data_IF_212550804504
#
_entry.id   IF_212550804504
#
_cell.length_a   1.000
_cell.length_b   1.000
_cell.length_c   1.000
_cell.angle_alpha   90.00
_cell.angle_beta   90.00
_cell.angle_gamma   90.00
#
_symmetry.space_group_name_H-M   'P 1'
#
loop_
_entity.id
_entity.type
_entity.pdbx_description
1 polymer ?
#
# COMPACT_ATOMS: atom_id res chain seq x y z
N UNK A 1 -4.78 -27.59 4.72
CA UNK A 1 -5.81 -29.09 4.56
C UNK A 1 -7.05 -28.66 5.48
N UNK A 2 -8.06 -29.40 4.69
CA UNK A 2 -9.72 -28.80 5.25
C UNK A 2 -10.26 -30.53 5.60
N UNK A 3 -10.58 -30.27 6.45
CA UNK A 3 -11.99 -31.12 6.64
C UNK A 3 -13.43 -30.56 6.14
N UNK A 4 -13.96 -31.22 4.93
CA UNK A 4 -15.42 -31.08 4.26
C UNK A 4 -16.69 -32.09 5.34
N UNK A 5 -17.59 -31.24 5.78
CA UNK A 5 -18.55 -31.77 5.91
C UNK A 5 -19.50 -31.30 4.85
N UNK A 6 -20.35 -32.34 4.67
CA UNK A 6 -21.53 -32.53 3.13
C UNK A 6 -22.19 -33.06 3.90
N UNK A 7 -23.56 -32.36 3.56
CA UNK A 7 -24.88 -32.60 4.27
C UNK A 7 -25.05 -33.19 2.89
N UNK A 8 -25.87 -34.67 2.84
CA UNK A 8 -26.61 -35.20 1.55
C UNK A 8 -27.96 -35.61 1.35
N UNK A 9 -28.63 -35.14 0.62
CA UNK A 9 -30.17 -34.79 0.18
C UNK A 9 -30.62 -36.14 0.15
N UNK A 10 -31.62 -36.14 0.50
CA UNK A 10 -32.15 -37.63 0.16
C UNK A 10 -32.38 -38.14 -1.09
N UNK A 11 -32.12 -39.31 -1.27
CA UNK A 11 -32.10 -40.08 -2.78
C UNK A 11 -30.63 -39.66 -3.33
N UNK A 12 -29.49 -39.16 -2.62
CA UNK A 12 -28.18 -38.16 -3.61
C UNK A 12 -27.21 -39.45 -2.77
N UNK A 13 -27.39 -39.79 -1.84
CA UNK A 13 -26.32 -40.86 -0.70
C UNK A 13 -25.35 -41.60 -1.80
N UNK A 14 -26.08 -42.20 -2.46
CA UNK A 14 -25.34 -43.44 -3.49
C UNK A 14 -24.40 -42.25 -4.42
N UNK A 15 -25.00 -41.45 -5.08
CA UNK A 15 -23.82 -40.77 -5.99
C UNK A 15 -22.85 -40.26 -5.34
N UNK A 16 -23.14 -39.24 -3.96
CA UNK A 16 -22.28 -38.80 -3.12
C UNK A 16 -20.81 -39.72 -2.79
N UNK A 17 -20.93 -40.59 -2.16
CA UNK A 17 -20.25 -41.87 -1.76
C UNK A 17 -19.49 -42.50 -3.05
N UNK A 18 -20.10 -43.22 -4.36
CA UNK A 18 -19.57 -43.50 -5.62
C UNK A 18 -18.69 -41.87 -6.20
N UNK A 19 -18.56 -40.62 -6.02
CA UNK A 19 -18.01 -39.32 -6.33
C UNK A 19 -16.76 -39.88 -5.48
N UNK A 20 -16.46 -39.67 -4.15
CA UNK A 20 -15.72 -39.86 -3.13
C UNK A 20 -14.80 -41.33 -3.20
N UNK A 21 -15.30 -42.29 -3.34
CA UNK A 21 -14.86 -43.55 -3.85
C UNK A 21 -14.25 -43.54 -5.11
N UNK A 22 -14.45 -42.82 -6.11
CA UNK A 22 -13.90 -43.13 -7.55
C UNK A 22 -12.59 -42.16 -7.42
N UNK A 23 -12.38 -41.33 -6.40
CA UNK A 23 -10.93 -40.51 -5.93
C UNK A 23 -10.43 -41.51 -4.77
N UNK A 24 -10.97 -42.23 -4.70
CA UNK A 24 -10.03 -43.00 -3.36
C UNK A 24 -10.13 -41.87 -1.83
N UNK A 25 -11.08 -40.89 -1.70
CA UNK A 25 -11.10 -40.18 -0.68
C UNK A 25 -11.67 -41.31 0.58
N UNK A 26 -10.56 -40.91 1.58
CA UNK A 26 -11.42 -41.46 2.53
C UNK A 26 -12.34 -40.67 3.38
N UNK A 27 -13.63 -41.18 3.72
CA UNK A 27 -14.95 -40.63 4.46
C UNK A 27 -15.55 -41.35 5.55
N UNK A 28 -15.86 -40.33 6.60
CA UNK A 28 -16.86 -40.57 7.43
C UNK A 28 -18.53 -40.45 7.08
N UNK A 29 -19.44 -41.25 7.15
CA UNK A 29 -20.88 -41.44 7.01
C UNK A 29 -21.86 -41.44 8.43
N UNK A 30 -22.12 -40.04 8.72
CA UNK A 30 -23.12 -40.37 9.56
C UNK A 30 -24.55 -40.07 9.23
N UNK A 31 -25.76 -41.04 9.71
CA UNK A 31 -27.23 -40.58 9.29
C UNK A 31 -27.83 -39.12 9.79
N UNK A 32 -28.40 -38.75 9.39
CA UNK A 32 -29.29 -37.37 9.84
C UNK A 32 -30.64 -37.89 10.11
N UNK A 33 -30.92 -37.38 11.09
CA UNK A 33 -32.44 -38.08 11.65
C UNK A 33 -33.19 -36.52 12.28
N UNK A 34 -33.13 -35.17 11.99
CA UNK A 34 -33.49 -34.10 12.24
C UNK A 34 -34.38 -33.69 11.55
N UNK A 35 -34.28 -33.88 10.61
CA UNK A 35 -35.14 -33.72 9.12
C UNK A 35 -35.24 -34.48 8.03
N UNK A 36 -36.26 -34.57 6.77
CA UNK A 36 -36.63 -35.33 5.67
C UNK A 36 -35.51 -35.01 4.85
N UNK A 37 -35.22 -33.71 4.99
CA UNK A 37 -34.46 -33.19 3.74
C UNK A 37 -33.37 -33.83 3.36
N UNK A 38 -32.57 -34.52 4.22
CA UNK A 38 -31.33 -35.08 4.40
C UNK A 38 -31.00 -36.18 5.02
N UNK A 39 -30.29 -37.25 4.38
CA UNK A 39 -30.25 -38.78 4.73
C UNK A 39 -28.99 -39.16 5.53
N UNK A 40 -28.16 -37.90 5.39
CA UNK A 40 -26.46 -38.02 5.80
C UNK A 40 -26.20 -37.14 5.48
N UNK A 41 -24.77 -36.61 6.92
CA UNK A 41 -23.78 -35.85 7.13
C UNK A 41 -22.13 -36.24 6.41
N UNK A 42 -21.61 -36.15 5.37
CA UNK A 42 -20.31 -36.62 5.02
C UNK A 42 -19.17 -36.05 5.30
N UNK A 43 -18.12 -36.36 6.10
CA UNK A 43 -16.84 -36.08 6.35
C UNK A 43 -16.20 -36.39 5.65
N UNK A 44 -15.03 -35.83 5.18
CA UNK A 44 -13.56 -35.88 4.08
C UNK A 44 -12.60 -35.19 4.26
N UNK A 45 -11.68 -35.47 4.89
CA UNK A 45 -10.45 -34.33 4.80
C UNK A 45 -9.79 -34.42 3.14
N UNK A 46 -9.58 -33.49 2.96
CA UNK A 46 -8.89 -33.17 1.84
C UNK A 46 -7.64 -32.01 1.49
N UNK A 47 -6.30 -31.99 1.23
CA UNK A 47 -5.68 -31.22 0.84
C UNK A 47 -6.06 -29.94 0.32
N UNK A 48 -5.58 -28.74 0.67
CA UNK A 48 -6.58 -27.51 0.69
C UNK A 48 -7.23 -27.52 -1.20
N UNK A 49 -6.04 -27.87 -1.98
CA UNK A 49 -6.03 -27.59 -3.65
C UNK A 49 -7.19 -28.17 -4.32
N UNK A 50 -7.44 -29.47 -2.92
CA UNK A 50 -8.47 -30.69 -3.71
C UNK A 50 -9.94 -30.10 -3.58
N UNK A 51 -10.00 -29.15 -2.74
CA UNK A 51 -11.40 -29.37 -2.08
C UNK A 51 -12.28 -28.33 -3.25
N UNK A 52 -12.04 -27.13 -3.84
CA UNK A 52 -12.48 -27.14 -5.45
C UNK A 52 -12.90 -27.71 -6.50
N UNK A 53 -11.79 -28.75 -6.57
CA UNK A 53 -12.13 -29.90 -7.91
C UNK A 53 -12.67 -31.24 -7.49
N UNK A 54 -12.86 -30.84 -6.01
CA UNK A 54 -13.93 -32.25 -5.81
C UNK A 54 -15.07 -31.89 -5.05
N UNK A 55 -15.50 -30.67 -5.02
CA UNK A 55 -16.78 -29.72 -4.50
C UNK A 55 -17.54 -29.94 -6.05
N UNK A 56 -16.49 -28.97 -7.04
CA UNK A 56 -16.92 -29.47 -8.25
C UNK A 56 -18.05 -30.67 -9.13
N UNK A 57 -16.95 -31.82 -9.10
CA UNK A 57 -17.55 -33.06 -9.35
C UNK A 57 -18.40 -33.63 -8.70
N UNK A 58 -18.32 -33.29 -7.20
CA UNK A 58 -20.19 -33.41 -6.44
C UNK A 58 -21.26 -32.09 -7.07
N UNK A 59 -20.41 -31.12 -7.54
CA UNK A 59 -22.00 -30.35 -7.87
C UNK A 59 -22.42 -30.92 -9.45
N UNK A 60 -21.54 -31.61 -10.30
CA UNK A 60 -21.98 -31.78 -11.37
C UNK A 60 -22.70 -33.36 -11.25
N UNK A 61 -22.27 -33.87 -10.23
CA UNK A 61 -22.89 -35.26 -9.53
C UNK A 61 -24.73 -34.74 -9.39
N UNK A 62 -24.93 -33.50 -9.15
CA UNK A 62 -26.23 -32.87 -8.89
C UNK A 62 -26.41 -32.90 -7.00
N UNK A 63 -25.38 -32.69 -6.62
CA UNK A 63 -25.18 -32.90 -4.89
C UNK A 63 -25.66 -31.08 -4.14
N UNK A 64 -25.59 -30.23 -4.83
CA UNK A 64 -25.44 -29.09 -5.05
C UNK A 64 -26.54 -28.29 -4.70
N UNK A 65 -27.82 -28.18 -5.53
CA UNK A 65 -29.23 -27.91 -5.23
C UNK A 65 -29.64 -27.66 -3.93
N UNK A 66 -29.34 -28.36 -3.20
CA UNK A 66 -29.83 -28.60 -1.69
C UNK A 66 -29.11 -29.01 -0.63
N UNK A 67 -27.96 -29.11 -0.70
CA UNK A 67 -26.89 -29.26 0.43
C UNK A 67 -25.94 -28.06 1.11
N UNK A 68 -26.10 -28.13 1.88
CA UNK A 68 -24.84 -27.29 2.61
C UNK A 68 -23.40 -27.83 2.95
N UNK A 69 -22.59 -27.33 2.61
CA UNK A 69 -20.85 -27.66 3.10
C UNK A 69 -20.35 -27.28 3.82
N UNK A 70 -19.91 -27.45 4.72
CA UNK A 70 -18.91 -26.82 5.70
C UNK A 70 -17.06 -26.91 5.63
N UNK A 71 -16.38 -26.17 5.30
CA UNK A 71 -15.20 -26.35 5.18
C UNK A 71 -14.13 -25.75 6.64
N UNK A 72 -13.76 -27.07 7.45
CA UNK A 72 -13.01 -26.84 8.59
C UNK A 72 -11.53 -27.10 8.29
N UNK A 73 -10.75 -25.92 9.43
CA UNK A 73 -9.41 -26.01 8.88
C UNK A 73 -8.84 -27.52 9.95
N UNK A 74 -8.21 -28.37 9.37
CA UNK A 74 -7.59 -29.60 9.89
C UNK A 74 -6.34 -29.34 9.76
N UNK A 75 -5.86 -29.27 11.49
CA UNK A 75 -3.99 -29.01 12.18
C UNK A 75 -3.69 -30.20 11.78
N UNK A 76 -4.00 -31.58 11.27
CA UNK A 76 -3.40 -33.17 10.74
C UNK A 76 -4.70 -33.91 10.14
N UNK A 77 -3.86 -34.65 9.65
CA UNK A 77 -5.00 -35.77 8.96
C UNK A 77 -3.80 -37.37 8.76
N UNK A 78 -3.81 -38.41 9.55
CA UNK A 78 -3.29 -39.24 9.14
C UNK A 78 -3.92 -40.26 8.01
N UNK A 79 -3.78 -40.12 7.31
CA UNK A 79 -4.15 -41.56 6.21
C UNK A 79 -3.01 -41.71 4.96
N UNK A 80 -2.85 -42.72 4.52
CA UNK A 80 -1.92 -42.84 3.37
C UNK A 80 -2.86 -42.48 1.99
N UNK A 81 -3.85 -42.63 2.13
CA UNK A 81 -4.69 -42.42 0.66
C UNK A 81 -4.72 -40.53 0.94
N UNK A 82 -4.80 -39.53 1.65
CA UNK A 82 -4.47 -38.58 2.19
C UNK A 82 -3.20 -37.81 1.83
N UNK A 83 -2.31 -38.86 1.93
CA UNK A 83 -0.94 -38.55 1.60
C UNK A 83 -0.59 -38.64 0.06
N UNK A 84 -1.65 -39.61 -0.74
CA UNK A 84 -1.44 -39.74 -2.13
C UNK A 84 -2.46 -38.91 -2.76
N UNK A 85 -3.37 -38.16 -2.25
CA UNK A 85 -4.56 -37.28 -2.89
C UNK A 85 -3.66 -35.94 -2.51
N UNK A 86 -2.23 -35.54 -1.35
CA UNK A 86 -1.59 -34.37 -1.41
C UNK A 86 -0.50 -34.44 -2.14
N UNK A 87 -0.01 -35.56 -2.17
CA UNK A 87 1.22 -36.16 -3.44
C UNK A 87 0.43 -35.12 -5.16
N UNK A 88 -0.58 -35.68 -5.43
CA UNK A 88 -1.56 -35.67 -6.38
C UNK A 88 -1.47 -33.94 -6.88
N UNK A 89 -2.18 -33.38 -5.71
CA UNK A 89 -2.54 -32.02 -5.98
C UNK A 89 -1.68 -30.84 -5.37
N UNK A 90 -0.79 -31.36 -4.35
CA UNK A 90 0.28 -30.01 -3.53
C UNK A 90 1.75 -30.35 -4.55
N UNK A 91 1.94 -29.56 -6.02
CA UNK A 91 3.20 -29.87 -6.33
C UNK A 91 4.03 -28.72 -6.11
N UNK A 92 3.90 -28.04 -4.87
CA UNK A 92 5.17 -26.82 -4.21
C UNK A 92 5.25 -25.67 -5.70
N UNK A 93 3.93 -25.54 -5.88
CA UNK A 93 4.04 -24.13 -6.78
C UNK A 93 2.48 -23.33 -5.94
N UNK A 94 2.56 -22.20 -6.40
CA UNK A 94 1.33 -21.32 -5.93
C UNK A 94 -0.16 -21.62 -6.37
N UNK A 95 -0.06 -21.88 -7.71
CA UNK A 95 -0.92 -22.17 -8.47
C UNK A 95 -2.03 -23.26 -7.89
N UNK A 96 -0.80 -24.54 -7.67
CA UNK A 96 -1.38 -25.79 -7.45
C UNK A 96 -1.29 -25.91 -5.95
N UNK A 97 -0.69 -25.17 -5.20
CA UNK A 97 -1.23 -24.94 -3.57
C UNK A 97 -2.20 -24.04 -2.97
N UNK A 98 -3.43 -23.29 -3.80
CA UNK A 98 -4.23 -22.58 -4.16
C UNK A 98 -5.43 -23.07 -2.60
N UNK A 99 -5.77 -22.43 -2.27
CA UNK A 99 -7.53 -22.34 -1.47
C UNK A 99 -8.41 -22.20 -2.23
N UNK A 100 -9.62 -22.74 -2.35
CA UNK A 100 -10.69 -22.48 -3.16
C UNK A 100 -11.52 -21.35 -3.36
N UNK A 101 -12.12 -20.82 -4.06
CA UNK A 101 -12.69 -19.92 -4.24
C UNK A 101 -13.63 -18.98 -2.93
N UNK A 102 -14.25 -19.73 -2.94
CA UNK A 102 -15.53 -19.76 -1.63
C UNK A 102 -14.47 -19.28 -0.27
N UNK A 103 -13.38 -20.05 -0.10
CA UNK A 103 -12.57 -20.17 0.97
C UNK A 103 -12.05 -18.82 0.82
N UNK A 104 -11.43 -18.28 -0.34
CA UNK A 104 -10.53 -17.09 -0.38
C UNK A 104 -11.77 -15.93 0.03
N UNK A 105 -12.49 -15.48 -0.65
CA UNK A 105 -13.75 -14.81 -0.54
C UNK A 105 -14.24 -15.00 1.63
N UNK A 106 -13.64 -16.42 1.69
CA UNK A 106 -14.31 -16.01 3.15
C UNK A 106 -13.37 -15.42 3.68
N UNK A 107 -12.02 -15.63 3.53
CA UNK A 107 -10.55 -15.23 4.74
C UNK A 107 -10.74 -13.70 4.51
N UNK A 108 -11.01 -13.19 2.96
CA UNK A 108 -11.06 -11.62 2.54
C UNK A 108 -12.13 -11.44 3.47
N UNK A 109 -13.00 -11.32 3.19
CA UNK A 109 -14.25 -10.98 4.30
C UNK A 109 -13.71 -11.02 5.88
N UNK A 110 -13.18 -11.86 6.20
CA UNK A 110 -12.53 -12.11 7.35
C UNK A 110 -12.27 -11.25 7.89
N UNK A 111 -11.07 -10.54 6.85
CA UNK A 111 -9.97 -9.75 7.28
C UNK A 111 -10.43 -8.41 6.89
N UNK A 112 -11.93 -7.72 6.58
CA UNK A 112 -12.67 -6.65 7.14
C UNK A 112 -13.12 -6.42 8.00
N UNK A 113 -13.34 -5.85 9.12
CA UNK A 113 -13.59 -5.44 10.42
C UNK A 113 -14.92 -4.53 10.28
N UNK A 114 -16.08 -4.83 10.87
CA UNK A 114 -17.28 -3.96 11.07
C UNK A 114 -16.41 -2.63 10.60
N UNK A 115 -17.26 -1.32 10.20
CA UNK A 115 -16.66 -0.14 9.83
C UNK A 115 -16.43 0.77 10.99
N UNK A 116 -17.60 0.40 12.16
CA UNK A 116 -17.12 1.03 13.33
C UNK A 116 -15.56 0.61 14.08
N UNK A 117 -15.43 -0.50 14.09
CA UNK A 117 -14.05 -0.72 14.23
C UNK A 117 -12.78 -0.14 13.54
N UNK A 118 -13.21 -0.87 11.61
CA UNK A 118 -12.35 0.15 11.11
C UNK A 118 -11.82 1.33 11.32
N UNK A 119 -12.72 1.84 10.79
CA UNK A 119 -12.88 3.60 11.84
C UNK A 119 -12.27 4.20 12.79
N UNK A 120 -12.63 3.38 14.66
CA UNK A 120 -11.54 3.61 15.27
C UNK A 120 -10.02 3.36 15.07
N UNK A 121 -9.80 2.30 14.64
CA UNK A 121 -8.74 1.80 14.54
C UNK A 121 -7.76 2.20 13.49
N UNK A 122 -8.43 2.64 12.32
CA UNK A 122 -7.52 4.03 11.26
C UNK A 122 -7.32 5.29 12.13
N UNK A 123 -8.31 5.92 12.78
CA UNK A 123 -8.50 7.03 13.10
C UNK A 123 -6.99 6.64 14.82
N UNK A 124 -7.08 5.88 15.54
CA UNK A 124 -5.80 5.19 16.30
C UNK A 124 -4.57 5.37 16.08
N UNK A 125 -4.96 4.72 15.11
CA UNK A 125 -3.33 4.36 13.98
C UNK A 125 -2.70 5.66 13.14
N UNK A 126 -3.95 6.07 12.96
CA UNK A 126 -3.30 7.63 12.14
C UNK A 126 -2.76 8.92 13.19
N UNK A 127 -3.43 8.68 13.98
CA UNK A 127 -2.88 9.94 15.86
C UNK A 127 -1.33 9.14 16.19
N UNK A 128 -1.11 7.68 16.37
CA UNK A 128 -0.06 7.30 16.83
C UNK A 128 0.88 7.47 15.71
N UNK A 129 0.26 7.74 14.54
CA UNK A 129 1.75 7.27 13.27
C UNK A 129 1.81 9.29 13.24
N UNK A 130 1.00 9.82 13.46
CA UNK A 130 1.12 11.24 13.53
C UNK A 130 2.36 11.86 14.69
N UNK A 131 1.95 10.67 16.25
CA UNK A 131 2.59 11.41 17.25
C UNK A 131 4.45 10.61 16.76
N UNK A 132 4.17 9.43 16.35
CA UNK A 132 5.88 8.45 15.61
C UNK A 132 6.18 9.74 14.51
N UNK A 133 6.01 10.06 13.78
CA UNK A 133 6.45 11.08 13.01
C UNK A 133 6.98 12.53 13.93
N UNK A 134 6.08 13.38 14.33
CA UNK A 134 6.62 14.47 15.07
C UNK A 134 7.62 13.97 15.64
N UNK A 135 7.69 12.70 16.75
CA UNK A 135 8.86 12.71 17.62
C UNK A 135 9.83 11.52 16.98
N UNK A 136 10.08 11.78 15.45
CA UNK A 136 11.18 10.82 14.52
C UNK A 136 11.51 9.82 15.23
N UNK A 137 10.11 8.43 15.89
CA UNK A 137 10.28 7.86 15.97
C UNK A 137 9.64 6.75 15.56
N UNK A 138 10.52 5.77 14.36
CA UNK A 138 10.62 4.92 13.13
C UNK A 138 9.46 3.87 14.37
N UNK A 139 10.19 3.28 15.36
CA UNK A 139 9.12 2.20 16.07
C UNK A 139 8.15 2.69 16.69
N UNK A 140 7.79 3.93 17.14
CA UNK A 140 5.95 4.49 16.83
C UNK A 140 5.16 4.24 15.73
N UNK A 141 5.89 4.79 14.45
CA UNK A 141 5.20 4.52 13.07
C UNK A 141 5.34 3.11 12.31
N UNK A 142 5.79 2.15 13.13
CA UNK A 142 6.04 0.71 12.78
C UNK A 142 4.86 0.81 13.66
N UNK A 143 4.80 0.84 15.12
CA UNK A 143 3.33 0.32 15.84
C UNK A 143 2.44 1.23 15.36
N UNK A 144 2.23 1.93 14.30
CA UNK A 144 0.72 2.50 14.17
C UNK A 144 0.29 1.44 12.61
N UNK A 145 1.38 1.03 12.26
CA UNK A 145 1.34 0.30 11.21
C UNK A 145 0.64 -1.29 11.30
N UNK A 146 0.86 -1.68 12.46
CA UNK A 146 -0.09 -2.69 13.10
C UNK A 146 -1.44 -2.85 13.77
N UNK A 147 -1.50 -1.62 13.85
CA UNK A 147 -3.13 -1.19 14.48
C UNK A 147 -4.00 -0.94 13.19
N UNK A 148 -3.58 -0.63 12.09
CA UNK A 148 -4.50 -0.22 10.69
C UNK A 148 -5.23 -1.79 9.74
N UNK A 149 -6.25 -1.71 10.11
CA UNK A 149 -6.93 -2.77 9.69
C UNK A 149 -6.91 -2.56 7.89
N UNK A 150 -6.21 -1.68 7.40
CA UNK A 150 -5.88 -2.04 5.99
C UNK A 150 -6.08 -3.20 5.02
N UNK A 151 -5.57 -3.98 5.07
CA UNK A 151 -5.28 -5.17 4.64
C UNK A 151 -6.85 -5.88 4.16
N UNK A 152 -7.61 -6.10 4.70
CA UNK A 152 -8.91 -6.74 4.57
C UNK A 152 -9.69 -6.13 3.20
N UNK A 153 -10.05 -4.28 3.43
CA UNK A 153 -10.20 -3.57 1.57
C UNK A 153 -9.14 -3.79 0.41
N UNK A 154 -7.84 -3.94 0.51
CA UNK A 154 -6.98 -4.19 -0.23
C UNK A 154 -7.30 -5.36 -0.83
N UNK A 155 -7.36 -6.62 -0.11
CA UNK A 155 -7.66 -8.48 -0.69
C UNK A 155 -8.97 -8.06 -1.51
N UNK A 156 -10.11 -7.88 -0.32
CA UNK A 156 -10.99 -7.91 -1.05
C UNK A 156 -11.57 -7.38 -2.40
N UNK A 157 -10.78 -5.84 -2.35
CA UNK A 157 -10.93 -5.45 -3.92
C UNK A 157 -10.13 -6.17 -5.04
N UNK A 158 -9.18 -7.03 -4.65
CA UNK A 158 -8.73 -7.76 -5.84
C UNK A 158 -9.49 -9.09 -5.77
N UNK A 159 -10.10 -9.67 -4.53
CA UNK A 159 -10.41 -10.94 -4.13
C UNK A 159 -12.25 -10.85 -5.31
N UNK A 160 -12.70 -10.43 -4.91
CA UNK A 160 -14.14 -9.17 -5.47
C UNK A 160 -14.17 -9.26 -6.67
N UNK A 161 -12.80 -8.86 -7.34
CA UNK A 161 -12.53 -8.21 -8.65
C UNK A 161 -12.08 -9.92 -9.40
N UNK A 162 -11.81 -10.76 -9.38
CA UNK A 162 -11.62 -11.85 -9.72
C UNK A 162 -12.63 -12.98 -9.45
N UNK A 163 -13.20 -13.19 -8.46
CA UNK A 163 -14.72 -13.46 -8.52
C UNK A 163 -15.88 -13.61 -9.07
N UNK A 164 -15.92 -11.98 -9.38
CA UNK A 164 -16.50 -11.05 -9.89
C UNK A 164 -18.18 -11.11 -9.17
N UNK A 165 -17.82 -10.85 -7.72
CA UNK A 165 -18.48 -10.40 -6.76
C UNK A 165 -18.27 -8.75 -7.07
N UNK A 166 -19.62 -8.11 -7.42
CA UNK A 166 -19.14 -6.56 -7.49
C UNK A 166 -19.87 -5.92 -6.03
N UNK A 167 -20.46 -6.79 -5.48
CA UNK A 167 -20.60 -5.91 -3.84
C UNK A 167 -19.03 -6.03 -3.18
N UNK A 168 -18.94 -6.99 -3.28
CA UNK A 168 -17.14 -7.08 -2.43
C UNK A 168 -16.54 -6.00 -3.10
N UNK A 169 -15.86 -6.36 -4.77
CA UNK A 169 -15.30 -4.79 -4.60
C UNK A 169 -15.47 -3.67 -4.65
N UNK A 170 -16.77 -3.35 -4.29
CA UNK A 170 -17.50 -2.17 -4.59
C UNK A 170 -17.81 -1.71 -3.15
N UNK A 171 -17.55 -2.61 -2.07
CA UNK A 171 -17.76 -2.08 -0.58
C UNK A 171 -16.07 -1.91 0.30
N UNK A 172 -15.11 -2.60 -0.58
CA UNK A 172 -13.59 -2.87 -0.52
C UNK A 172 -12.86 -1.39 -0.99
N UNK A 173 -13.67 -1.52 -1.79
CA UNK A 173 -12.59 0.11 -2.66
C UNK A 173 -13.64 1.63 -1.39
N UNK A 174 -14.81 1.28 -1.10
CA UNK A 174 -15.63 2.29 -0.61
C UNK A 174 -14.19 2.72 1.11
N UNK A 175 -14.21 1.15 1.82
CA UNK A 175 -12.94 0.89 2.28
C UNK A 175 -12.03 1.95 2.74
N UNK A 176 -11.32 1.51 1.36
CA UNK A 176 -9.90 1.99 1.04
C UNK A 176 -10.05 3.48 1.55
N UNK A 177 -11.23 4.41 0.06
CA UNK A 177 -11.23 5.72 -0.04
C UNK A 177 -11.67 6.37 1.68
N UNK A 178 -12.81 5.58 2.44
CA UNK A 178 -12.79 6.09 3.62
C UNK A 178 -12.11 6.52 4.55
N UNK A 179 -10.89 5.37 4.38
CA UNK A 179 -9.62 4.51 5.26
C UNK A 179 -9.03 5.79 5.02
N UNK A 180 -8.99 6.11 4.00
CA UNK A 180 -7.44 7.03 3.32
C UNK A 180 -7.92 8.62 3.92
N UNK A 181 -9.26 8.81 3.55
CA UNK A 181 -9.98 9.84 4.09
C UNK A 181 -10.24 10.31 5.70
N UNK A 182 -10.05 9.46 6.43
CA UNK A 182 -9.89 9.20 7.35
C UNK A 182 -9.13 9.19 8.63
N UNK A 183 -7.99 8.71 7.79
CA UNK A 183 -6.72 8.68 8.43
C UNK A 183 -5.91 9.72 8.39
N UNK A 184 -5.95 10.48 6.98
CA UNK A 184 -5.51 11.80 6.83
C UNK A 184 -6.11 12.84 7.94
N UNK A 185 -7.88 12.94 7.66
CA UNK A 185 -8.38 13.90 8.40
C UNK A 185 -8.01 13.92 10.13
N UNK A 186 -7.55 12.41 10.57
CA UNK A 186 -7.63 12.53 12.22
C UNK A 186 -5.99 13.06 12.18
N UNK A 187 -5.07 12.16 11.28
CA UNK A 187 -3.52 12.55 11.34
C UNK A 187 -3.82 14.34 10.94
N UNK A 188 -4.38 15.31 10.31
CA UNK A 188 -4.48 16.74 10.42
C UNK A 188 -5.12 17.56 11.75
N UNK A 189 -6.27 17.00 12.13
CA UNK A 189 -6.65 17.14 13.58
C UNK A 189 -5.65 17.31 14.51
N UNK A 190 -5.03 15.83 14.55
CA UNK A 190 -4.58 16.07 15.44
C UNK A 190 -2.93 16.65 14.95
N UNK A 191 -2.26 16.73 14.44
CA UNK A 191 -1.25 18.12 14.31
C UNK A 191 -1.67 19.21 14.43
N UNK A 192 -2.71 19.50 13.86
CA UNK A 192 -3.10 20.78 14.29
C UNK A 192 -3.46 21.11 15.92
N UNK A 193 -4.17 19.89 16.50
CA UNK A 193 -3.89 20.52 17.72
C UNK A 193 -2.85 20.65 18.86
N UNK A 194 -1.77 19.48 18.48
CA UNK A 194 -0.47 19.78 18.69
C UNK A 194 0.48 21.55 18.19
N UNK A 195 0.09 21.35 17.62
CA UNK A 195 0.68 22.86 16.69
C UNK A 195 -0.43 24.20 17.59
N UNK A 196 -1.40 23.96 18.02
CA UNK A 196 -1.98 25.34 18.63
C UNK A 196 -1.95 25.21 20.00
N UNK A 197 -1.28 24.15 20.56
CA UNK A 197 -1.28 23.93 21.95
C UNK A 197 0.02 23.79 22.31
N UNK A 198 1.15 24.19 21.57
CA UNK A 198 2.52 24.69 21.50
C UNK A 198 2.93 23.53 22.41
N UNK A 199 2.44 22.06 22.46
CA UNK A 199 3.21 20.76 22.93
C UNK A 199 4.83 20.49 22.33
N UNK A 200 4.38 20.98 20.68
CA UNK A 200 5.96 21.34 19.93
C UNK A 200 6.16 22.22 19.88
N UNK A 201 7.26 22.66 19.93
CA UNK A 201 8.42 23.77 19.71
C UNK A 201 7.78 24.73 18.49
N UNK A 202 7.26 25.95 18.80
CA UNK A 202 7.36 27.12 18.05
C UNK A 202 8.53 27.00 17.07
N UNK A 203 8.39 26.66 15.75
CA UNK A 203 9.31 26.96 14.80
C UNK A 203 9.73 25.40 14.27
N UNK A 204 9.43 24.06 14.42
CA UNK A 204 9.80 23.01 13.64
C UNK A 204 9.14 22.73 12.54
N UNK A 205 10.26 22.86 11.68
CA UNK A 205 10.32 22.56 9.82
C UNK A 205 10.20 21.15 9.69
N UNK A 206 9.18 20.59 9.25
CA UNK A 206 8.85 19.56 8.88
C UNK A 206 9.50 19.25 7.84
N UNK A 207 10.44 19.44 7.01
CA UNK A 207 11.60 19.04 6.05
C UNK A 207 12.79 18.92 7.65
N UNK A 208 12.87 18.81 8.28
CA UNK A 208 14.03 18.64 8.96
C UNK A 208 13.83 17.26 10.08
N UNK A 209 12.33 17.15 9.57
CA UNK A 209 12.05 15.73 10.63
C UNK A 209 12.65 14.95 9.39
N UNK A 210 13.50 13.51 9.66
CA UNK A 210 13.84 12.31 8.71
C UNK A 210 12.57 11.54 8.20
N UNK A 211 11.97 11.37 9.60
CA UNK A 211 10.72 10.27 9.27
C UNK A 211 9.99 10.87 8.74
N UNK A 212 9.35 12.58 8.29
CA UNK A 212 8.44 13.21 7.59
C UNK A 212 8.64 13.23 6.24
N UNK A 213 10.18 13.99 5.93
CA UNK A 213 10.65 14.02 5.06
C UNK A 213 10.71 13.10 4.07
N UNK A 214 11.32 11.62 4.35
CA UNK A 214 11.18 10.67 3.92
C UNK A 214 9.54 10.44 3.20
N UNK A 215 8.46 10.81 3.85
CA UNK A 215 7.26 10.84 3.78
C UNK A 215 6.57 11.44 2.98
N UNK A 216 6.90 12.59 2.76
CA UNK A 216 6.58 14.10 1.92
C UNK A 216 7.01 14.17 0.75
N UNK A 217 8.43 13.44 0.23
CA UNK A 217 9.22 13.59 -0.87
C UNK A 217 8.42 12.14 -1.76
N UNK A 218 7.81 12.16 -2.97
CA UNK A 218 7.23 11.08 -3.86
C UNK A 218 8.38 9.82 -3.92
N UNK A 219 9.20 9.00 -3.51
CA UNK A 219 9.68 8.04 -4.04
C UNK A 219 9.25 7.11 -4.64
N UNK A 220 9.71 6.51 -6.59
CA UNK A 220 9.16 5.83 -6.80
C UNK A 220 9.68 4.48 -6.19
N UNK A 221 10.60 4.00 -5.57
CA UNK A 221 11.23 3.03 -4.90
C UNK A 221 9.51 2.47 -4.00
N UNK A 222 9.13 3.03 -3.26
CA UNK A 222 7.84 2.96 -2.96
C UNK A 222 6.74 2.30 -3.78
N UNK A 223 6.91 2.45 -4.78
CA UNK A 223 5.98 1.43 -5.51
C UNK A 223 6.47 0.05 -5.55
N UNK A 224 7.74 -0.47 -5.61
CA UNK A 224 8.21 -1.61 -5.72
C UNK A 224 7.71 -2.19 -4.31
N UNK A 225 7.65 -1.13 -3.14
CA UNK A 225 7.43 -2.06 -2.15
C UNK A 225 5.65 -2.15 -2.03
N UNK A 226 5.44 -1.17 -2.77
CA UNK A 226 3.57 -1.31 -2.63
C UNK A 226 3.16 -2.62 -3.57
N UNK A 227 3.69 -2.82 -5.18
CA UNK A 227 3.31 -3.81 -5.55
C UNK A 227 3.88 -4.91 -5.04
N UNK A 228 5.57 -5.46 -4.12
CA UNK A 228 5.65 -6.50 -3.26
C UNK A 228 4.39 -6.73 -1.91
N UNK A 229 4.16 -5.70 -1.86
CA UNK A 229 2.94 -5.99 -0.80
C UNK A 229 2.06 -6.36 -0.91
N UNK A 230 1.37 -6.29 -2.29
CA UNK A 230 0.08 -6.32 -2.84
C UNK A 230 0.14 -8.33 -3.56
N UNK A 231 1.08 -8.43 -3.99
CA UNK A 231 2.08 -9.90 -4.52
C UNK A 231 1.88 -10.43 -3.24
N UNK A 232 2.62 -10.44 -2.24
CA UNK A 232 2.83 -10.92 -0.66
C UNK A 232 1.78 -11.57 -0.39
N UNK A 233 0.58 -10.65 0.19
CA UNK A 233 -0.73 -10.31 0.49
C UNK A 233 -1.84 -11.44 -0.03
N UNK A 234 -1.72 -11.20 -1.50
CA UNK A 234 -2.15 -12.41 -2.21
C UNK A 234 -1.76 -13.78 -1.84
N UNK A 235 -0.80 -13.69 -2.06
CA UNK A 235 0.22 -15.49 -1.85
C UNK A 235 -0.22 -15.81 -0.60
N UNK A 236 0.05 -14.80 0.00
CA UNK A 236 -0.16 -15.38 1.85
C UNK A 236 -1.91 -16.19 1.99
N UNK A 237 -2.36 -15.28 1.52
CA UNK A 237 -4.26 -15.52 1.93
C UNK A 237 -4.12 -16.84 0.66
N UNK A 238 -3.89 -16.71 -0.93
CA UNK A 238 -4.35 -17.76 -1.34
C UNK A 238 -3.61 -19.68 -0.73
N UNK A 239 -3.07 -19.49 -0.60
CA UNK A 239 -1.84 -20.06 0.38
C UNK A 239 -2.26 -20.56 1.37
N UNK A 240 -3.01 -19.72 2.75
CA UNK A 240 -3.44 -19.58 4.00
C UNK A 240 -1.73 -19.83 4.83
N UNK A 241 -1.11 -18.53 4.29
CA UNK A 241 0.19 -18.49 5.45
C UNK A 241 -0.57 -17.07 5.93
N UNK A 242 0.59 -16.93 7.20
CA UNK A 242 -0.03 -16.21 7.99
C UNK A 242 -0.36 -14.55 7.41
N UNK A 243 -1.16 -13.94 7.72
CA UNK A 243 -1.44 -12.67 6.77
C UNK A 243 -1.17 -11.23 7.50
N UNK A 244 -0.46 -11.97 9.20
CA UNK A 244 -0.35 -10.89 10.13
C UNK A 244 0.79 -9.96 9.27
N UNK A 245 1.77 -10.60 8.61
CA UNK A 245 3.10 -9.79 8.66
C UNK A 245 2.66 -8.93 7.15
N UNK A 246 2.08 -9.58 6.35
CA UNK A 246 1.56 -9.02 5.18
C UNK A 246 0.41 -7.76 5.41
N UNK A 247 -0.35 -7.79 6.52
CA UNK A 247 -1.05 -6.84 7.02
C UNK A 247 0.01 -5.10 7.33
N UNK A 248 1.14 -5.55 8.09
CA UNK A 248 2.21 -4.25 8.69
C UNK A 248 2.75 -4.05 7.10
N UNK A 249 3.07 -4.57 6.12
CA UNK A 249 3.91 -3.76 4.88
C UNK A 249 2.65 -3.40 4.34
N UNK A 250 1.02 -3.68 3.83
CA UNK A 250 0.51 -2.88 3.23
C UNK A 250 0.11 -1.86 4.19
N UNK A 251 0.21 -1.93 5.58
CA UNK A 251 -0.08 -0.46 6.63
C UNK A 251 0.94 0.66 6.17
N UNK A 252 2.30 -0.07 6.15
CA UNK A 252 3.63 0.74 6.03
C UNK A 252 3.62 1.64 4.99
N UNK A 253 2.77 0.95 3.76
CA UNK A 253 2.80 2.14 2.41
C UNK A 253 1.79 2.85 2.56
N UNK A 254 0.96 2.92 3.74
CA UNK A 254 -0.27 3.21 3.49
C UNK A 254 -0.63 4.77 4.83
N UNK A 255 -0.03 4.31 5.90
CA UNK A 255 -0.82 4.90 7.20
C UNK A 255 0.34 6.14 7.69
N UNK A 256 1.15 5.92 7.36
CA UNK A 256 2.95 7.38 7.12
C UNK A 256 2.70 8.13 6.31
N UNK A 257 2.06 7.71 5.23
CA UNK A 257 2.22 8.87 4.03
C UNK A 257 0.68 9.06 4.18
N UNK A 258 -0.01 8.95 4.56
CA UNK A 258 -1.21 9.83 5.13
C UNK A 258 -0.95 10.44 6.45
N UNK A 259 -0.16 10.18 7.10
CA UNK A 259 -0.25 10.46 8.37
C UNK A 259 0.56 12.45 8.01
N UNK A 260 1.43 11.80 6.93
CA UNK A 260 2.40 13.16 6.51
C UNK A 260 1.42 13.85 5.55
N UNK A 261 0.64 13.52 5.26
CA UNK A 261 -0.04 14.30 3.91
C UNK A 261 -1.08 15.44 5.85
N UNK A 262 -1.32 14.71 6.72
CA UNK A 262 -2.30 15.26 7.55
C UNK A 262 -1.06 16.47 8.23
N UNK A 263 0.26 15.70 8.30
CA UNK A 263 0.98 17.01 9.00
C UNK A 263 1.17 17.84 8.08
N UNK A 264 1.21 17.78 7.27
CA UNK A 264 1.45 19.14 6.02
C UNK A 264 0.53 19.87 5.98
N UNK A 265 -0.67 19.27 5.84
CA UNK A 265 -2.23 20.16 6.08
C UNK A 265 -2.03 20.75 6.91
N UNK A 266 -1.88 20.71 7.92
CA UNK A 266 -2.00 21.01 9.47
C UNK A 266 -0.88 22.23 9.36
N UNK A 267 0.05 22.45 9.15
CA UNK A 267 1.28 22.81 8.80
C UNK A 267 1.66 23.86 7.91
N UNK A 268 0.55 23.85 6.56
CA UNK A 268 -0.02 24.98 5.89
C UNK A 268 0.67 24.82 4.57
N UNK A 269 1.07 23.79 4.38
CA UNK A 269 2.58 23.33 3.37
C UNK A 269 1.64 22.94 2.29
N UNK A 270 0.50 23.11 1.31
CA UNK A 270 -0.24 22.31 -0.02
C UNK A 270 0.98 21.07 -0.48
N UNK A 271 2.10 21.75 -0.85
CA UNK A 271 2.81 21.07 -1.84
C UNK A 271 3.41 19.63 -1.19
N UNK A 272 3.38 19.70 0.02
CA UNK A 272 3.85 18.67 0.71
C UNK A 272 2.93 17.43 0.82
N UNK A 273 1.62 18.20 1.14
CA UNK A 273 0.33 17.45 1.52
C UNK A 273 -0.31 16.78 0.05
N UNK A 274 -0.51 17.83 -1.00
CA UNK A 274 -0.47 16.97 -2.54
C UNK A 274 0.28 15.64 -2.46
N UNK A 275 1.71 16.12 -2.48
CA UNK A 275 2.89 15.04 -2.69
C UNK A 275 2.62 13.76 -2.04
N UNK A 276 2.37 13.84 -0.56
CA UNK A 276 2.29 12.48 0.00
C UNK A 276 0.98 12.05 -0.24
N UNK A 277 -0.68 12.91 -0.59
CA UNK A 277 -1.87 12.30 -0.63
C UNK A 277 -1.75 11.56 -1.99
N UNK A 278 -0.82 12.07 -2.89
CA UNK A 278 -0.68 11.31 -4.54
C UNK A 278 0.17 9.68 -4.22
N UNK A 279 0.98 9.64 -3.28
CA UNK A 279 1.90 9.07 -2.62
C UNK A 279 0.96 7.68 -2.56
N UNK A 280 0.25 7.73 -1.54
CA UNK A 280 -0.78 7.06 -0.75
C UNK A 280 -1.35 6.60 -1.75
N UNK A 281 -2.13 7.71 -2.77
CA UNK A 281 -3.13 6.73 -3.95
C UNK A 281 -2.54 5.61 -4.46
N UNK A 282 -1.34 5.98 -5.07
CA UNK A 282 -0.18 5.45 -5.76
C UNK A 282 -0.10 4.09 -5.18
N UNK A 283 -0.19 3.92 -4.21
CA UNK A 283 0.45 3.09 -3.25
C UNK A 283 -0.98 2.02 -2.86
N UNK A 284 -1.93 2.47 -2.94
CA UNK A 284 -3.43 2.11 -3.09
C UNK A 284 -3.83 1.01 -4.01
N UNK A 285 -3.59 2.20 -5.11
CA UNK A 285 -3.74 1.56 -6.91
C UNK A 285 -2.83 0.17 -6.82
N UNK A 286 -1.30 0.35 -6.33
CA UNK A 286 -0.58 -0.30 -7.00
C UNK A 286 -0.58 -1.79 -6.02
N UNK A 287 -1.19 -2.01 -4.93
CA UNK A 287 -1.51 -2.62 -3.57
C UNK A 287 -2.91 -3.66 -4.44
N UNK A 288 -3.79 -3.17 -4.79
CA UNK A 288 -5.24 -3.34 -6.28
C UNK A 288 -4.23 -4.08 -7.15
N UNK A 289 -3.57 -3.42 -7.82
CA UNK A 289 -3.43 -3.67 -9.05
C UNK A 289 -2.20 -5.08 -8.57
N UNK A 290 -1.10 -5.34 -7.98
CA UNK A 290 -0.42 -6.10 -7.77
C UNK A 290 -0.85 -7.74 -7.23
N UNK A 291 -1.99 -6.97 -6.22
CA UNK A 291 -3.43 -8.15 -5.77
C UNK A 291 -3.82 -8.87 -7.04
N UNK A 292 -4.23 -8.24 -7.91
CA UNK A 292 -5.38 -8.43 -9.22
C UNK A 292 -4.33 -9.20 -10.17
N UNK A 293 -3.09 -9.13 -10.13
CA UNK A 293 -2.59 -9.36 -11.41
C UNK A 293 -2.07 -10.68 -11.04
N UNK A 294 -1.31 -11.03 -9.44
CA UNK A 294 -1.09 -12.06 -9.06
C UNK A 294 -2.27 -12.95 -8.58
N UNK A 295 -3.75 -12.65 -8.32
CA UNK A 295 -4.67 -13.84 -8.47
C UNK A 295 -5.09 -14.38 -9.93
N UNK A 296 -4.42 -13.33 -10.92
CA UNK A 296 -5.00 -13.73 -12.15
C UNK A 296 -3.79 -15.05 -12.43
N UNK A 297 -2.52 -14.60 -12.28
CA UNK A 297 -1.36 -15.68 -12.59
C UNK A 297 -1.61 -16.93 -11.90
N UNK A 298 -2.63 -16.91 -10.92
CA UNK A 298 -2.26 -17.86 -10.30
C UNK A 298 -4.01 -18.81 -10.35
N UNK A 299 -4.33 -18.08 -11.55
CA UNK A 299 -5.08 -18.74 -12.33
C UNK A 299 -7.03 -18.99 -11.77
N UNK A 300 -7.24 -17.96 -10.87
CA UNK A 300 -8.16 -17.76 -10.00
C UNK A 300 -9.16 -16.79 -11.33
N UNK A 301 -9.68 -17.67 -12.05
CA UNK A 301 -10.88 -17.37 -12.78
C UNK A 301 -12.35 -17.22 -12.91
N UNK A 302 -13.25 -16.18 -13.69
CA UNK A 302 -14.83 -16.50 -13.38
C UNK A 302 -15.44 -17.63 -14.00
N UNK A 303 -16.16 -18.38 -13.19
CA UNK A 303 -16.71 -19.78 -12.98
C UNK A 303 -17.68 -19.45 -14.04
N UNK A 304 -18.84 -18.70 -14.93
CA UNK A 304 -19.69 -18.51 -15.36
C UNK A 304 -19.99 -19.54 -16.57
N UNK A 305 -19.97 -20.55 -16.86
CA UNK A 305 -20.01 -21.48 -17.56
C UNK A 305 -20.96 -21.22 -18.97
N UNK A 306 -21.57 -20.25 -18.79
CA UNK A 306 -22.89 -19.37 -19.29
C UNK A 306 -22.53 -18.17 -20.51
N UNK A 307 -21.34 -17.40 -19.31
CA UNK A 307 -20.75 -16.21 -19.70
C UNK A 307 -19.24 -16.08 -19.98
N UNK A 308 -18.15 -17.09 -19.84
CA UNK A 308 -16.85 -16.70 -20.17
C UNK A 308 -16.31 -15.61 -20.29
N UNK A 309 -16.93 -15.28 -21.57
CA UNK A 309 -16.75 -14.18 -22.70
C UNK A 309 -16.84 -12.84 -22.25
N UNK A 310 -18.16 -12.52 -21.11
CA UNK A 310 -18.41 -11.43 -20.77
C UNK A 310 -17.70 -11.18 -19.22
N UNK A 311 -17.56 -11.96 -18.35
CA UNK A 311 -16.39 -11.68 -17.27
C UNK A 311 -15.20 -11.35 -17.48
N UNK A 312 -15.08 -12.27 -18.08
CA UNK A 312 -13.05 -12.20 -18.45
C UNK A 312 -12.38 -10.86 -18.85
N UNK A 313 -13.71 -10.11 -19.99
CA UNK A 313 -13.57 -8.82 -20.40
C UNK A 313 -13.55 -8.19 -19.30
N UNK A 314 -14.71 -7.91 -18.30
CA UNK A 314 -14.46 -7.12 -17.04
C UNK A 314 -13.26 -7.27 -15.95
N UNK A 315 -13.11 -8.48 -15.78
CA UNK A 315 -11.54 -8.74 -14.96
C UNK A 315 -10.37 -7.85 -15.66
N UNK A 316 -10.75 -8.19 -16.85
CA UNK A 316 -9.24 -7.56 -18.22
C UNK A 316 -9.52 -6.08 -18.19
N UNK A 317 -10.59 -5.61 -18.26
CA UNK A 317 -10.92 -4.14 -18.22
C UNK A 317 -10.45 -3.41 -16.92
N UNK A 318 -11.00 -4.11 -16.04
CA UNK A 318 -10.20 -3.99 -14.17
C UNK A 318 -8.68 -3.70 -14.17
N UNK A 319 -8.24 -4.70 -14.99
CA UNK A 319 -6.64 -4.50 -14.92
C UNK A 319 -6.12 -3.69 -15.90
N UNK A 320 -6.37 -3.51 -16.97
CA UNK A 320 -6.12 -2.32 -18.25
C UNK A 320 -6.33 -1.12 -17.17
N UNK A 321 -7.52 -1.02 -16.78
CA UNK A 321 -8.07 0.55 -16.09
C UNK A 321 -7.19 0.84 -14.90
N UNK A 322 -6.61 -0.48 -14.31
CA UNK A 322 -5.70 0.22 -13.28
C UNK A 322 -4.01 0.58 -13.26
N UNK A 323 -3.85 -0.60 -14.34
CA UNK A 323 -2.36 -0.15 -15.31
C UNK A 323 -2.52 1.43 -15.44
N UNK A 324 -3.29 1.65 -16.23
CA UNK A 324 -3.23 2.77 -17.11
C UNK A 324 -3.64 3.93 -15.93
N UNK A 325 -4.34 3.71 -14.98
CA UNK A 325 -4.55 4.56 -13.80
C UNK A 325 -3.11 4.98 -12.97
N UNK A 326 -2.78 3.88 -12.53
CA UNK A 326 -1.13 3.79 -11.82
C UNK A 326 -0.26 4.37 -12.81
N UNK A 327 0.13 3.63 -14.26
CA UNK A 327 0.89 4.52 -15.11
C UNK A 327 0.95 5.86 -15.26
N UNK A 328 -0.37 6.58 -15.46
CA UNK A 328 -0.35 7.76 -14.75
C UNK A 328 0.00 8.49 -13.61
N UNK A 329 -0.09 8.14 -12.47
CA UNK A 329 0.03 8.85 -11.39
C UNK A 329 1.57 8.52 -11.25
N UNK A 330 2.03 7.77 -11.60
CA UNK A 330 3.25 6.98 -11.53
C UNK A 330 4.33 7.96 -12.68
N UNK A 331 3.99 8.64 -13.69
CA UNK A 331 4.28 9.80 -14.72
C UNK A 331 4.16 10.80 -13.54
N UNK A 332 2.82 11.57 -13.23
CA UNK A 332 3.02 12.51 -12.28
C UNK A 332 4.02 12.42 -11.44
N UNK A 333 3.88 11.20 -10.82
CA UNK A 333 5.14 10.78 -9.31
C UNK A 333 6.21 11.43 -10.04
N UNK A 334 7.11 10.57 -11.20
CA UNK A 334 8.10 10.80 -11.93
C UNK A 334 8.22 12.30 -12.19
N UNK A 335 7.40 12.87 -12.60
CA UNK A 335 7.64 14.12 -12.92
C UNK A 335 7.87 15.19 -11.32
N UNK A 336 6.89 15.14 -10.20
CA UNK A 336 7.20 15.76 -8.96
C UNK A 336 8.80 15.37 -8.61
N UNK A 337 9.00 13.85 -8.70
CA UNK A 337 10.57 13.43 -8.10
C UNK A 337 11.38 14.12 -9.13
N UNK A 338 11.66 14.16 -10.56
CA UNK A 338 12.12 14.92 -11.33
C UNK A 338 12.14 16.24 -10.73
N UNK A 339 11.63 17.36 -10.58
CA UNK A 339 11.36 18.52 -9.93
C UNK A 339 11.92 18.92 -9.16
N UNK A 340 11.66 17.98 -7.92
CA UNK A 340 12.48 17.96 -6.44
C UNK A 340 13.51 17.18 -6.51
N UNK A 341 14.53 16.27 -7.39
CA UNK A 341 15.75 16.20 -7.92
C UNK A 341 16.80 17.10 -8.57
N UNK A 342 15.93 17.92 -9.64
CA UNK A 342 16.52 18.81 -10.30
C UNK A 342 16.75 20.36 -9.13
N UNK A 343 15.77 20.76 -8.48
CA UNK A 343 15.98 21.57 -7.43
C UNK A 343 16.94 21.08 -5.96
N UNK A 344 17.08 19.56 -5.52
CA UNK A 344 18.15 19.39 -4.50
C UNK A 344 19.49 19.51 -4.89
N UNK A 345 19.47 19.08 -6.77
CA UNK A 345 21.01 19.00 -7.28
C UNK A 345 21.38 20.65 -7.19
N UNK A 346 20.44 21.77 -7.81
CA UNK A 346 20.43 22.90 -8.13
C UNK A 346 21.16 23.58 -6.71
N UNK A 347 20.66 23.36 -5.51
CA UNK A 347 21.08 23.75 -3.93
C UNK A 347 22.61 23.22 -3.75
N UNK A 348 22.99 21.83 -4.11
CA UNK A 348 24.53 21.55 -3.84
C UNK A 348 25.12 22.66 -5.20
N UNK A 349 24.93 22.46 -6.22
CA UNK A 349 25.84 23.42 -7.31
C UNK A 349 25.85 24.40 -6.44
N UNK A 350 24.75 25.21 -6.26
CA UNK A 350 24.82 26.92 -6.05
C UNK A 350 25.51 27.02 -4.60
N UNK A 351 25.69 25.73 -3.39
CA UNK A 351 26.25 26.23 -2.25
C UNK A 351 27.86 25.61 -3.18
N UNK A 352 27.83 24.92 -3.75
CA UNK A 352 29.60 24.55 -4.27
C UNK A 352 29.95 25.72 -5.45
N UNK A 353 29.62 26.31 -5.80
CA UNK A 353 29.96 27.60 -6.74
C UNK A 353 30.30 28.61 -5.79
N UNK A 354 29.21 28.80 -4.94
CA UNK A 354 29.71 30.00 -3.66
C UNK A 354 30.78 29.91 -2.98
N UNK A 355 30.93 28.30 -2.65
CA UNK A 355 32.44 27.91 -1.77
C UNK A 355 33.37 28.51 -2.94
N UNK A 356 33.31 27.57 -4.11
CA UNK A 356 34.16 28.27 -5.06
C UNK A 356 34.66 29.36 -5.43
N UNK A 357 33.58 30.53 -5.97
CA UNK A 357 33.91 32.16 -5.86
C UNK A 357 34.63 32.70 -4.21
N UNK A 358 33.87 31.92 -3.65
CA UNK A 358 34.53 32.75 -1.99
C UNK A 358 36.18 32.33 -1.82
N UNK A 359 36.45 31.04 -2.17
CA UNK A 359 37.98 30.97 -2.00
C UNK A 359 38.69 31.28 -3.01
N UNK A 360 38.60 32.43 -3.94
CA UNK A 360 39.37 33.15 -4.37
C UNK A 360 40.25 34.24 -3.98
N UNK A 361 41.15 34.60 -4.47
CA UNK A 361 42.15 35.50 -3.86
C UNK A 361 41.37 36.92 -3.67
N UNK A 362 40.13 36.95 -4.52
CA UNK A 362 40.01 38.77 -4.71
C UNK A 362 38.56 38.58 -3.25
N UNK A 363 38.30 37.33 -2.87
CA UNK A 363 37.25 37.14 -1.78
C UNK A 363 37.97 36.74 -0.54
N UNK A 364 39.65 36.11 -0.60
CA UNK A 364 39.52 35.19 1.16
C UNK A 364 38.80 36.42 2.30
N UNK A 365 38.80 37.73 2.26
CA UNK A 365 38.25 38.27 3.66
C UNK A 365 36.41 37.69 3.65
N UNK A 366 35.80 37.24 2.73
CA UNK A 366 34.35 36.49 3.10
C UNK A 366 34.39 34.89 2.86
N UNK A 367 33.76 34.47 3.97
CA UNK A 367 33.44 33.26 4.20
C UNK A 367 31.70 32.50 3.76
N UNK A 368 30.99 31.82 3.76
CA UNK A 368 30.08 31.73 3.19
C UNK A 368 29.50 31.15 5.15
N UNK A 369 28.61 31.69 5.07
CA UNK A 369 27.91 31.19 6.13
C UNK A 369 26.59 30.46 5.64
N UNK A 370 25.81 30.57 4.57
CA UNK A 370 24.59 29.93 4.46
C UNK A 370 24.48 30.04 2.88
N UNK A 371 23.78 28.95 2.31
CA UNK A 371 23.22 29.34 1.15
C UNK A 371 21.76 28.41 1.24
N UNK A 372 20.60 29.56 0.81
CA UNK A 372 19.40 28.94 0.90
C UNK A 372 19.09 29.45 -0.79
N UNK A 373 18.18 28.15 -1.08
CA UNK A 373 17.53 28.15 -2.56
C UNK A 373 16.06 28.68 -2.23
N UNK A 374 15.37 29.98 -2.40
CA UNK A 374 14.10 29.83 -2.47
C UNK A 374 13.18 29.53 -3.46
N UNK A 375 12.68 28.88 -3.17
CA UNK A 375 11.49 27.90 -4.29
C UNK A 375 10.36 28.66 -4.85
N UNK A 376 10.16 28.56 -6.42
CA UNK A 376 8.84 29.58 -6.71
C UNK A 376 7.72 28.93 -6.06
N UNK A 377 6.42 29.35 -6.49
CA UNK A 377 4.90 28.68 -5.44
C UNK A 377 4.48 27.95 -6.58
N UNK A 378 4.70 27.85 -7.87
CA UNK A 378 4.53 27.36 -8.85
C UNK A 378 3.72 25.69 -8.53
N UNK A 379 2.78 25.36 -7.49
CA UNK A 379 2.79 23.80 -7.65
C UNK A 379 2.28 22.95 -8.60
N UNK A 380 2.18 22.00 -9.29
CA UNK A 380 3.06 20.93 -8.52
C UNK A 380 4.58 21.18 -8.80
N UNK A 381 5.13 21.64 -9.41
CA UNK A 381 6.42 21.87 -10.28
C UNK A 381 6.86 23.38 -9.85
N UNK A 382 7.78 22.82 -8.80
CA UNK A 382 8.67 23.94 -8.11
C UNK A 382 9.97 24.21 -9.06
N UNK A 383 10.46 25.48 -9.42
CA UNK A 383 11.77 25.80 -9.32
C UNK A 383 12.47 27.03 -8.64
N UNK A 384 13.60 26.78 -8.97
CA UNK A 384 13.96 27.94 -8.28
C UNK A 384 14.13 28.70 -8.17
N UNK A 385 13.38 30.37 -7.63
CA UNK A 385 13.08 31.91 -7.63
C UNK A 385 14.59 32.77 -7.84
N UNK A 386 15.12 32.13 -6.96
CA UNK A 386 16.08 33.48 -5.48
C UNK A 386 17.22 32.04 -5.27
N UNK A 387 18.43 32.25 -5.23
CA UNK A 387 19.50 31.89 -4.79
C UNK A 387 20.17 33.23 -3.35
N UNK A 388 19.98 32.90 -2.10
CA UNK A 388 20.33 34.15 -1.19
C UNK A 388 21.52 33.57 -0.37
N UNK A 389 22.57 34.05 -0.91
CA UNK A 389 24.43 33.62 -0.20
C UNK A 389 24.23 34.12 0.70
N UNK A 390 24.40 34.06 2.04
CA UNK A 390 25.01 35.23 3.17
C UNK A 390 26.54 34.73 3.19
N UNK A 391 27.25 35.61 3.56
CA UNK A 391 28.60 36.04 3.29
C UNK A 391 28.88 36.91 4.84
N UNK A 392 29.91 36.16 5.85
CA UNK A 392 30.44 36.55 6.72
C UNK A 392 31.69 37.15 6.10
N UNK A 393 31.99 38.63 6.17
CA UNK A 393 33.23 39.68 6.04
C UNK A 393 33.23 40.80 6.92
N UNK A 394 34.89 41.51 6.72
CA UNK A 394 34.82 42.52 7.46
C UNK A 394 33.28 43.93 6.93
N UNK A 395 33.65 44.42 8.15
CA UNK A 395 32.02 45.65 7.96
C UNK A 395 32.21 46.45 7.02
N UNK A 396 31.35 46.82 5.71
CA UNK A 396 31.37 47.56 4.73
C UNK A 396 30.37 47.10 3.80
N UNK A 397 30.33 48.13 2.64
CA UNK A 397 30.15 47.73 1.42
C UNK A 397 30.18 46.31 0.48
N UNK A 398 28.92 45.82 0.12
CA UNK A 398 30.05 44.02 -0.66
C UNK A 398 30.28 44.73 -1.92
N UNK A 399 31.52 44.13 -2.39
CA UNK A 399 32.12 44.40 -4.06
C UNK A 399 31.12 44.03 -4.98
N UNK A 400 30.48 45.26 -5.68
CA UNK A 400 29.25 44.57 -6.81
C UNK A 400 30.08 43.43 -7.66
N UNK A 401 31.42 43.14 -7.66
CA UNK A 401 32.20 41.88 -8.43
C UNK A 401 31.65 40.81 -7.96
N UNK A 402 31.33 40.56 -6.91
CA UNK A 402 31.14 39.19 -6.00
C UNK A 402 29.70 39.07 -6.26
N UNK A 403 28.71 39.81 -6.62
CA UNK A 403 27.18 39.66 -6.84
C UNK A 403 27.28 39.25 -8.23
N UNK A 404 27.91 39.68 -9.06
CA UNK A 404 27.71 39.72 -10.59
C UNK A 404 28.14 38.09 -10.90
N UNK A 405 29.52 37.79 -10.13
CA UNK A 405 30.42 36.70 -10.10
C UNK A 405 29.40 35.11 -10.06
N UNK A 406 29.05 35.73 -8.71
CA UNK A 406 28.12 34.60 -8.39
C UNK A 406 26.54 34.17 -9.04
N UNK A 407 26.36 35.74 -9.53
CA UNK A 407 25.09 34.85 -10.81
C UNK A 407 25.38 34.41 -11.93
N UNK A 408 26.45 34.79 -12.22
CA UNK A 408 27.13 34.40 -13.89
C UNK A 408 27.23 32.70 -13.72
N UNK A 409 28.05 32.46 -12.16
CA UNK A 409 28.05 30.83 -11.97
C UNK A 409 26.94 29.99 -11.85
N UNK A 410 26.06 30.71 -10.81
CA UNK A 410 24.86 30.12 -10.35
C UNK A 410 24.10 29.97 -11.76
N UNK A 411 23.74 30.63 -12.54
CA UNK A 411 23.20 30.91 -13.35
C UNK A 411 23.41 29.72 -14.83
N UNK A 412 24.64 29.68 -14.90
CA UNK A 412 25.16 28.36 -15.94
C UNK A 412 24.57 26.34 -15.11
N UNK A 413 24.68 26.44 -14.27
CA UNK A 413 23.84 25.30 -13.63
C UNK A 413 22.06 25.35 -13.58
N UNK A 414 21.70 26.42 -14.54
CA UNK A 414 20.21 26.16 -14.45
C UNK A 414 19.88 26.91 -15.58
N UNK A 415 18.58 26.17 -16.85
CA UNK A 415 17.80 27.04 -17.75
C UNK A 415 16.89 28.03 -17.30
N UNK A 416 16.48 28.11 -16.29
CA UNK A 416 16.05 29.16 -15.43
C UNK A 416 16.22 30.41 -15.16
N UNK A 417 15.59 31.51 -15.17
CA UNK A 417 16.56 32.95 -14.48
C UNK A 417 16.02 33.25 -13.39
N UNK A 418 17.45 33.08 -12.38
CA UNK A 418 17.50 32.97 -11.00
C UNK A 418 18.18 33.85 -10.66
N UNK A 419 17.37 35.07 -9.49
CA UNK A 419 18.02 36.01 -9.02
C UNK A 419 18.95 35.17 -8.12
N UNK A 420 19.95 36.37 -7.86
CA UNK A 420 21.18 35.80 -7.15
C UNK A 420 21.10 37.66 -6.04
N UNK A 421 20.91 37.13 -4.57
CA UNK A 421 20.49 37.72 -3.51
C UNK A 421 21.80 37.50 -2.47
N UNK A 422 22.97 38.70 -2.48
CA UNK A 422 24.18 38.12 -1.62
C UNK A 422 23.87 39.35 -0.30
N UNK A 423 23.62 38.61 0.61
CA UNK A 423 23.72 39.43 2.42
C UNK A 423 24.98 38.69 2.77
N UNK A 424 25.46 40.31 3.59
CA UNK A 424 26.89 40.23 4.31
C UNK A 424 26.30 40.32 5.70
N UNK A 425 27.30 39.65 6.81
CA UNK A 425 27.13 39.89 7.79
C UNK A 425 28.29 40.39 8.49
N UNK A 426 28.48 41.23 9.16
CA UNK A 426 29.92 41.98 9.60
C UNK A 426 30.41 40.99 10.92
N UNK A 427 31.46 40.59 10.83
CA UNK A 427 32.05 39.86 11.50
C UNK A 427 33.25 40.89 12.61
N UNK A 428 32.69 41.13 13.98
CA UNK A 428 33.30 41.57 15.10
C UNK A 428 33.67 40.93 15.98
N UNK A 429 35.36 40.90 16.13
CA UNK A 429 36.32 39.91 16.48
C UNK A 429 36.60 40.61 17.91
N UNK A 430 35.83 40.17 19.15
CA UNK A 430 36.61 40.93 20.34
C UNK A 430 37.30 40.45 21.13
#
# INVERSE_FOLDING_TARGET
>A
MRLVQLTVPTGKRQTALETLDDREIDYVVTDEDSDREYTAVVYFPLPSPAVEPVLDDLNEAGIDDDAYTVVVDAETVVSRRFEELREEYEKGDVGSDRISRQELQAEANSLTPTFGIYATMTIVSAVVATAGLLLDSPAVVVGSMVIAPLIGPALGASVGSVIDDEDLFLESILYQILGVILAIAAAAIFAWMVRVTNIVPPGLEIANVDEISERLAPDLLSLAVALGAGVAGIVSIATGISVALVGVMIAAALIPPAAAAGIAMAWGDPAAAIGSTVLVLVNVLSVNLAGLLTLWYVGYRPENLFSLDKTEQRVRRRIVGLVVIVLVFALFLGAITYSSYTASTFEENAQTEAEVVLSDEAFEEYQLLESEVVMDDDYPFIGPERVVVTVGGPPGELPPELADELHERIEEHTDEDVGVEVRAVGIDER
#
